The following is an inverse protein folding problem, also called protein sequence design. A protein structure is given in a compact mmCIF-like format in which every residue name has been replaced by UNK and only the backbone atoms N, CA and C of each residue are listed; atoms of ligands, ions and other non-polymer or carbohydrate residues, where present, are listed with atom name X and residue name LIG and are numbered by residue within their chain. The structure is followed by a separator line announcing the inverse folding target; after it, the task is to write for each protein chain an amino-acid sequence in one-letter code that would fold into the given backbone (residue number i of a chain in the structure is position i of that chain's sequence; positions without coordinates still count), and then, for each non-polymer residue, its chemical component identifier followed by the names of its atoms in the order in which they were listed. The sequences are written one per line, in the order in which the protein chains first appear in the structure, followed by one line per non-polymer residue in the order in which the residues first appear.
data_IF_348685446212
#
_entry.id   IF_348685446212
#
_cell.length_a   1.000
_cell.length_b   1.000
_cell.length_c   1.000
_cell.angle_alpha   90.00
_cell.angle_beta   90.00
_cell.angle_gamma   90.00
#
_symmetry.space_group_name_H-M   'P 1'
#
loop_
_entity.id
_entity.type
_entity.pdbx_description
1 polymer ?
#
# COMPACT_ATOMS: atom_id res chain seq x y z
N UNK A 1 14.60 15.70 -13.89
CA UNK A 1 13.48 15.64 -13.49
C UNK A 1 13.20 14.31 -12.30
N UNK A 2 13.83 13.00 -12.61
CA UNK A 2 13.77 12.26 -12.39
C UNK A 2 14.38 11.96 -10.54
N UNK A 3 15.26 13.17 -10.08
CA UNK A 3 15.66 13.03 -8.53
C UNK A 3 14.49 13.02 -7.85
N UNK A 4 13.01 13.31 -7.82
CA UNK A 4 11.99 13.40 -6.52
C UNK A 4 11.91 11.51 -6.08
N UNK A 5 12.17 10.47 -7.33
CA UNK A 5 12.17 8.91 -7.05
C UNK A 5 13.08 8.59 -5.51
N UNK A 6 14.38 9.56 -5.76
CA UNK A 6 15.58 9.48 -4.89
C UNK A 6 15.58 9.82 -3.62
N UNK A 7 14.69 10.65 -2.81
CA UNK A 7 14.42 11.35 -1.61
C UNK A 7 13.28 11.31 -1.38
N UNK A 8 13.11 11.32 0.10
CA UNK A 8 11.84 11.66 0.67
C UNK A 8 11.58 12.88 1.51
N UNK A 9 12.24 14.25 0.45
CA UNK A 9 12.05 15.18 1.53
C UNK A 9 11.44 15.78 0.21
N UNK A 10 10.80 16.71 1.05
CA UNK A 10 9.82 18.01 0.07
C UNK A 10 8.55 17.42 -0.10
N UNK A 11 7.67 17.53 -0.81
CA UNK A 11 6.48 17.74 -1.73
C UNK A 11 6.34 17.06 -2.96
N UNK A 12 5.54 16.78 -3.68
CA UNK A 12 5.09 16.46 -4.72
C UNK A 12 3.39 16.44 -5.44
N UNK A 13 2.88 17.18 -6.21
CA UNK A 13 1.77 17.04 -6.18
C UNK A 13 1.17 15.94 -6.83
N UNK A 14 -0.36 15.93 -7.24
CA UNK A 14 -0.99 14.58 -7.14
C UNK A 14 -0.99 14.19 -8.60
N UNK A 15 -0.87 15.14 -9.71
CA UNK A 15 -0.31 15.06 -10.81
C UNK A 15 0.83 14.51 -11.38
N UNK A 16 1.95 15.01 -10.22
CA UNK A 16 3.72 14.57 -10.24
C UNK A 16 3.59 12.97 -9.73
N UNK A 17 2.75 12.45 -8.81
CA UNK A 17 3.01 11.16 -8.10
C UNK A 17 2.30 10.23 -9.52
N UNK A 18 1.04 10.58 -9.95
CA UNK A 18 -0.01 9.72 -11.01
C UNK A 18 1.02 9.32 -11.79
N UNK A 19 1.53 10.76 -12.77
CA UNK A 19 2.13 10.79 -14.23
C UNK A 19 3.07 10.47 -13.96
N UNK A 20 4.12 10.83 -13.14
CA UNK A 20 5.87 10.65 -13.60
C UNK A 20 5.93 9.22 -12.25
N UNK A 21 4.85 8.64 -11.46
CA UNK A 21 5.67 7.35 -10.55
C UNK A 21 4.02 6.66 -11.19
N UNK A 22 3.33 6.60 -10.68
CA UNK A 22 2.56 5.44 -10.31
C UNK A 22 1.63 5.00 -11.55
N UNK A 23 1.12 5.72 -12.34
CA UNK A 23 1.20 5.04 -13.94
C UNK A 23 2.28 4.59 -14.93
N UNK A 24 3.22 5.32 -14.82
CA UNK A 24 4.93 4.04 -15.80
C UNK A 24 4.86 2.98 -14.50
N UNK A 25 4.62 3.13 -13.44
CA UNK A 25 4.74 1.71 -12.31
C UNK A 25 4.04 0.65 -12.63
N UNK A 26 3.00 1.35 -12.79
CA UNK A 26 1.72 -0.13 -12.79
C UNK A 26 1.89 -0.56 -14.82
N UNK A 27 2.10 0.23 -15.38
CA UNK A 27 2.58 -0.42 -17.02
C UNK A 27 3.99 -1.04 -17.05
N UNK A 28 4.48 -0.85 -16.31
CA UNK A 28 5.78 -2.19 -16.22
C UNK A 28 5.76 -2.91 -15.43
N UNK A 29 4.69 -3.28 -14.19
CA UNK A 29 4.42 -4.11 -13.51
C UNK A 29 3.02 -4.90 -14.62
N UNK A 30 2.66 -4.64 -15.56
CA UNK A 30 1.92 -5.60 -16.64
C UNK A 30 2.84 -5.86 -17.43
N UNK A 31 4.22 -5.11 -17.73
CA UNK A 31 5.15 -5.85 -18.97
C UNK A 31 5.99 -7.03 -18.45
N UNK A 32 6.21 -7.00 -16.91
CA UNK A 32 6.97 -7.78 -15.94
C UNK A 32 6.37 -9.35 -15.67
N UNK A 33 4.34 -9.15 -15.97
CA UNK A 33 3.64 -9.84 -15.48
C UNK A 33 3.66 -10.42 -17.04
N UNK A 34 3.59 -9.99 -17.72
CA UNK A 34 3.89 -10.73 -19.43
C UNK A 34 5.34 -11.51 -19.29
N UNK A 35 6.55 -10.58 -19.02
CA UNK A 35 7.22 -11.49 -19.61
C UNK A 35 7.90 -12.65 -18.80
N UNK A 36 7.17 -12.91 -17.76
CA UNK A 36 7.27 -13.78 -16.92
C UNK A 36 6.24 -15.05 -17.54
N UNK A 37 5.18 -14.79 -17.94
CA UNK A 37 4.68 -15.63 -18.83
C UNK A 37 4.73 -16.11 -19.81
N UNK A 38 6.04 -14.98 -20.44
CA UNK A 38 6.30 -15.53 -21.88
C UNK A 38 7.71 -16.33 -21.92
N UNK A 39 8.38 -16.33 -20.62
CA UNK A 39 10.07 -16.73 -20.50
C UNK A 39 9.76 -17.61 -20.02
N UNK A 40 9.13 -18.01 -18.50
CA UNK A 40 9.05 -19.28 -17.61
C UNK A 40 7.86 -20.40 -17.73
N UNK A 41 8.34 -21.19 -17.26
CA UNK A 41 7.70 -22.47 -17.59
C UNK A 41 6.39 -21.92 -16.55
N UNK A 42 5.04 -22.17 -17.09
CA UNK A 42 3.94 -22.32 -15.60
C UNK A 42 3.32 -23.85 -15.07
N UNK A 43 3.73 -23.36 -13.66
CA UNK A 43 3.61 -24.37 -12.88
C UNK A 43 1.95 -25.04 -12.89
N UNK A 44 1.87 -26.52 -12.87
CA UNK A 44 1.17 -27.12 -13.02
C UNK A 44 0.14 -27.64 -11.93
N UNK A 45 0.86 -26.90 -10.70
CA UNK A 45 0.28 -27.01 -9.76
C UNK A 45 -0.80 -25.64 -9.01
N UNK A 46 0.02 -24.71 -9.49
CA UNK A 46 -0.29 -23.38 -8.84
C UNK A 46 -1.64 -22.18 -10.62
N UNK A 47 -1.24 -22.97 -11.64
CA UNK A 47 -0.88 -22.28 -12.67
C UNK A 47 -0.65 -21.06 -12.95
N UNK A 48 0.75 -20.40 -12.41
CA UNK A 48 1.46 -19.21 -13.03
C UNK A 48 2.84 -20.09 -12.76
N UNK A 49 3.51 -18.91 -13.52
CA UNK A 49 5.11 -18.54 -13.61
C UNK A 49 5.81 -18.11 -12.70
N UNK A 50 6.95 -19.04 -12.11
CA UNK A 50 7.96 -17.89 -11.17
C UNK A 50 7.64 -16.08 -11.09
N UNK A 51 7.75 -15.66 -10.91
CA UNK A 51 7.08 -13.95 -10.65
C UNK A 51 8.72 -13.78 -10.37
N UNK A 52 9.63 -13.49 -11.52
CA UNK A 52 10.88 -13.34 -11.20
C UNK A 52 10.72 -11.68 -11.47
N UNK A 53 10.75 -11.16 -12.95
CA UNK A 53 10.66 -9.74 -13.20
C UNK A 53 9.78 -9.03 -12.16
N UNK A 54 8.80 -9.17 -11.82
CA UNK A 54 7.56 -8.88 -10.85
C UNK A 54 8.51 -8.45 -9.57
N UNK A 55 9.79 -9.93 -9.35
CA UNK A 55 10.46 -9.45 -8.31
C UNK A 55 11.29 -8.75 -7.82
N UNK A 56 12.04 -8.54 -9.24
CA UNK A 56 13.17 -7.80 -9.37
C UNK A 56 12.63 -5.81 -9.63
N UNK A 57 11.07 -6.08 -10.16
CA UNK A 57 10.76 -4.70 -10.19
C UNK A 57 10.25 -4.17 -8.86
N UNK A 58 9.67 -5.16 -8.19
CA UNK A 58 9.54 -4.93 -6.40
C UNK A 58 10.56 -4.33 -5.96
N UNK A 59 11.78 -4.95 -6.04
CA UNK A 59 13.26 -4.45 -5.29
C UNK A 59 13.39 -3.12 -5.67
N UNK A 60 13.38 -2.98 -7.16
CA UNK A 60 14.03 -1.36 -7.71
C UNK A 60 12.64 -0.59 -7.45
N UNK A 61 11.47 -0.94 -7.05
CA UNK A 61 11.02 0.05 -6.93
C UNK A 61 10.47 0.33 -5.58
N UNK A 62 10.78 -0.35 -4.99
CA UNK A 62 10.47 -0.69 -2.99
C UNK A 62 11.04 0.73 -2.75
N UNK A 63 11.99 1.51 -3.15
CA UNK A 63 12.85 2.80 -2.46
C UNK A 63 11.57 4.18 -3.42
N UNK A 64 11.89 3.87 -4.60
CA UNK A 64 10.75 4.90 -5.12
C UNK A 64 9.59 5.12 -4.71
N UNK A 65 9.01 3.84 -3.83
CA UNK A 65 7.36 3.65 -3.65
C UNK A 65 7.10 4.70 -2.54
N UNK A 66 8.57 4.05 -1.87
CA UNK A 66 7.96 5.09 -0.02
C UNK A 66 8.62 6.47 -0.32
N UNK A 67 9.79 6.97 -1.21
CA UNK A 67 10.38 8.54 -1.39
C UNK A 67 9.06 9.38 -2.23
N UNK A 68 7.99 8.63 -2.54
CA UNK A 68 7.39 9.42 -3.53
C UNK A 68 5.76 9.32 -2.75
N UNK A 69 5.58 8.13 -2.07
CA UNK A 69 4.50 7.80 -1.59
C UNK A 69 4.71 9.00 -0.13
N UNK A 70 5.77 9.14 0.40
CA UNK A 70 6.57 9.87 1.20
C UNK A 70 5.86 11.27 1.29
N UNK A 71 6.54 11.87 0.03
CA UNK A 71 6.63 13.10 -0.15
C UNK A 71 4.38 13.58 -0.77
N UNK A 72 3.57 12.53 -1.26
CA UNK A 72 2.20 12.76 -1.18
C UNK A 72 1.90 13.05 0.10
N UNK A 73 2.44 12.63 0.71
CA UNK A 73 1.36 12.73 2.64
C UNK A 73 1.96 14.09 2.99
N UNK A 74 3.47 13.82 2.79
CA UNK A 74 3.90 15.68 2.82
C UNK A 74 2.94 16.14 2.56
N UNK A 75 2.34 16.56 1.41
CA UNK A 75 2.02 17.60 0.47
C UNK A 75 0.34 17.25 1.23
N UNK A 76 -0.19 16.36 1.76
CA UNK A 76 -1.38 16.55 3.24
C UNK A 76 -0.90 16.80 4.03
N UNK A 77 0.11 17.39 4.18
CA UNK A 77 0.65 17.35 6.05
C UNK A 77 0.55 16.56 6.89
N UNK A 78 0.98 15.26 6.37
CA UNK A 78 0.53 14.01 6.98
C UNK A 78 2.03 13.78 6.83
N UNK A 79 2.29 12.62 8.05
CA UNK A 79 3.97 12.43 8.19
C UNK A 79 4.25 11.29 7.18
N UNK A 80 5.38 10.69 6.57
CA UNK A 80 5.68 9.43 5.72
C UNK A 80 5.32 8.36 6.33
N UNK A 81 5.35 8.04 8.04
CA UNK A 81 5.11 7.04 8.71
C UNK A 81 3.59 6.59 8.54
N UNK A 82 2.47 7.36 7.88
CA UNK A 82 1.27 6.24 7.48
C UNK A 82 1.51 5.68 6.73
N UNK A 83 2.69 5.24 5.86
CA UNK A 83 2.94 4.13 5.05
C UNK A 83 3.69 3.25 5.93
N UNK A 84 4.18 2.91 7.02
CA UNK A 84 4.54 2.43 7.94
C UNK A 84 3.58 1.75 8.49
N UNK A 85 2.42 2.37 9.16
CA UNK A 85 1.59 1.52 9.11
C UNK A 85 0.27 0.99 8.88
N UNK A 86 -0.04 1.33 7.27
CA UNK A 86 -0.33 0.61 6.18
C UNK A 86 0.54 -0.86 6.06
N UNK A 87 1.75 -0.85 5.76
CA UNK A 87 2.85 -2.08 5.85
C UNK A 87 2.54 -3.08 6.80
N UNK A 88 2.41 -2.31 8.14
CA UNK A 88 2.21 -2.94 9.27
C UNK A 88 0.92 -4.02 9.43
N UNK A 89 -0.39 -3.11 8.64
CA UNK A 89 -1.25 -3.70 8.68
C UNK A 89 -1.64 -4.76 7.47
N UNK A 90 -0.62 -4.70 6.34
CA UNK A 90 -0.32 -5.68 5.25
C UNK A 90 0.40 -6.89 5.79
N UNK A 91 1.19 -6.53 6.49
CA UNK A 91 2.15 -7.91 7.07
C UNK A 91 1.28 -8.90 8.21
N UNK A 92 -0.04 -7.73 8.86
CA UNK A 92 -0.29 -8.87 9.96
C UNK A 92 -1.67 -9.65 9.32
N UNK A 93 -2.25 -9.01 8.21
CA UNK A 93 -3.10 -9.49 7.75
C UNK A 93 -2.50 -10.97 6.40
N UNK A 94 -1.06 -11.14 6.50
CA UNK A 94 -0.48 -11.91 5.30
C UNK A 94 -0.17 -12.83 6.09
N UNK A 95 0.62 -12.58 7.49
CA UNK A 95 0.80 -13.22 8.41
C UNK A 95 -0.56 -14.30 8.86
N UNK A 96 -1.51 -13.51 9.12
CA UNK A 96 -2.73 -14.32 9.64
C UNK A 96 -3.59 -15.28 8.69
N UNK A 97 -3.62 -14.68 7.37
CA UNK A 97 -3.34 -15.29 6.49
C UNK A 97 -3.22 -16.76 6.42
N UNK A 98 -1.74 -16.64 6.08
CA UNK A 98 -0.66 -17.89 5.88
C UNK A 98 -0.89 -18.76 7.12
N UNK A 99 -1.17 -18.28 8.69
CA UNK A 99 -1.06 -18.92 9.52
C UNK A 99 -2.20 -19.69 9.24
N UNK A 100 -3.65 -19.43 9.06
CA UNK A 100 -4.37 -20.22 9.18
C UNK A 100 -4.64 -20.80 7.76
N UNK A 101 -4.07 -20.77 6.86
CA UNK A 101 -4.28 -21.63 5.57
C UNK A 101 -3.29 -23.04 5.91
N UNK A 102 -1.83 -22.68 6.74
CA UNK A 102 -0.78 -23.99 7.27
C UNK A 102 -1.82 -24.48 8.19
N UNK A 103 -2.38 -24.07 9.63
CA UNK A 103 -3.07 -24.58 10.20
C UNK A 103 -4.17 -25.74 9.50
N UNK A 104 -4.91 -25.29 8.97
CA UNK A 104 -6.21 -25.81 8.14
C UNK A 104 -5.36 -26.83 7.36
N UNK A 105 -4.27 -27.07 6.40
CA UNK A 105 -3.55 -28.05 5.80
C UNK A 105 -2.87 -28.74 6.12
N UNK A 106 -2.72 -28.64 7.50
CA UNK A 106 -2.08 -29.49 8.54
C UNK A 106 -2.86 -30.17 9.61
N UNK A 107 -4.14 -30.37 9.18
CA UNK A 107 -4.73 -30.87 9.90
C UNK A 107 -4.81 -30.58 11.17
N UNK A 108 -4.22 -29.70 11.98
CA UNK A 108 -4.13 -28.83 12.94
C UNK A 108 -5.75 -28.50 12.79
N UNK A 109 -6.23 -29.12 14.46
CA UNK A 109 -7.59 -28.57 15.03
C UNK A 109 -6.93 -26.66 14.69
N UNK A 110 -7.53 -25.98 13.67
CA UNK A 110 -8.16 -24.84 13.76
C UNK A 110 -9.33 -25.03 14.98
N UNK A 111 -9.12 -25.58 15.99
CA UNK A 111 -10.78 -25.34 16.90
C UNK A 111 -10.41 -23.67 17.56
N UNK A 112 -11.27 -23.10 16.40
CA UNK A 112 -12.01 -22.00 17.72
C UNK A 112 -12.10 -22.93 18.64
N UNK A 113 -12.40 -22.61 20.11
CA UNK A 113 -12.46 -23.54 21.29
C UNK A 113 -13.45 -24.07 21.06
N UNK A 114 -13.51 -25.15 20.72
CA UNK A 114 -15.02 -25.92 20.86
C UNK A 114 -16.28 -25.21 21.53
N UNK A 115 -15.77 -24.72 22.70
CA UNK A 115 -16.91 -23.92 24.09
C UNK A 115 -17.31 -22.57 23.17
N UNK A 116 -16.67 -22.17 22.76
CA UNK A 116 -17.05 -20.80 21.60
C UNK A 116 -18.05 -21.08 20.54
N UNK A 117 -17.22 -22.31 19.74
CA UNK A 117 -18.26 -22.70 18.49
C UNK A 117 -19.81 -22.92 18.64
N UNK A 118 -19.44 -23.34 19.66
CA UNK A 118 -21.27 -23.89 20.56
C UNK A 118 -22.07 -22.91 21.24
N UNK A 119 -20.99 -21.47 21.15
CA UNK A 119 -21.48 -20.73 21.73
C UNK A 119 -22.27 -19.51 20.89
N UNK A 120 -23.90 -19.13 21.18
CA UNK A 120 -24.10 -18.10 19.74
C UNK A 120 -23.32 -16.60 20.22
N UNK A 121 -22.79 -16.22 19.37
CA UNK A 121 -22.27 -14.89 19.40
C UNK A 121 -23.03 -14.26 20.21
N UNK A 122 -21.94 -13.57 21.07
CA UNK A 122 -22.90 -12.73 22.12
C UNK A 122 -22.37 -11.30 20.88
N UNK A 123 -23.80 -10.11 21.08
CA UNK A 123 -23.29 -9.35 20.57
C UNK A 123 -22.15 -8.52 20.71
N UNK A 124 -21.84 -8.74 21.67
CA UNK A 124 -20.15 -7.93 21.89
C UNK A 124 -19.66 -8.13 21.17
N UNK A 125 -19.36 -10.04 21.41
CA UNK A 125 -18.04 -10.43 20.30
C UNK A 125 -18.26 -10.01 18.59
N UNK A 126 -19.28 -9.89 18.00
CA UNK A 126 -19.56 -9.75 17.01
C UNK A 126 -19.22 -8.17 16.70
N UNK A 127 -19.82 -7.13 17.83
CA UNK A 127 -19.22 -5.73 17.75
C UNK A 127 -18.13 -5.66 17.65
N UNK A 128 -16.94 -5.93 18.16
CA UNK A 128 -15.64 -6.18 18.66
C UNK A 128 -15.13 -6.81 17.27
N UNK A 129 -15.34 -7.46 17.24
CA UNK A 129 -14.91 -8.36 15.84
C UNK A 129 -15.14 -6.72 14.49
N UNK A 130 -16.23 -6.68 14.44
CA UNK A 130 -16.73 -5.56 13.38
C UNK A 130 -16.20 -4.28 13.60
N UNK A 131 -15.30 -3.88 15.03
CA UNK A 131 -14.80 -2.65 15.34
C UNK A 131 -13.39 -2.56 14.76
N UNK A 132 -12.98 -3.96 15.20
CA UNK A 132 -11.45 -3.82 15.02
C UNK A 132 -11.11 -4.26 13.10
N UNK A 133 -12.10 -4.53 12.61
CA UNK A 133 -11.94 -4.99 11.19
C UNK A 133 -12.50 -3.48 10.40
N UNK A 134 -12.89 -2.39 11.25
CA UNK A 134 -13.81 -1.34 10.55
C UNK A 134 -12.11 -0.75 10.99
N UNK A 135 -11.60 -0.49 12.25
CA UNK A 135 -10.46 -0.09 12.14
C UNK A 135 -9.16 -0.35 11.51
N UNK A 136 -9.06 -1.75 11.44
CA UNK A 136 -7.99 -2.28 10.42
C UNK A 136 -8.33 -1.30 8.67
N UNK A 137 -9.68 -1.67 8.36
CA UNK A 137 -9.67 -0.71 6.96
C UNK A 137 -9.57 0.51 6.88
N UNK A 138 -9.92 1.42 7.88
CA UNK A 138 -9.47 2.88 8.05
C UNK A 138 -8.06 2.84 8.19
N UNK A 139 -7.29 2.26 8.54
CA UNK A 139 -5.29 2.31 9.06
C UNK A 139 -4.99 2.05 7.78
N UNK A 140 -5.23 0.94 7.01
CA UNK A 140 -5.46 0.79 5.69
C UNK A 140 -5.45 1.79 4.41
N UNK A 141 -6.97 2.25 4.52
CA UNK A 141 -7.22 3.59 3.35
C UNK A 141 -7.23 4.17 3.42
N UNK A 142 -6.82 4.84 4.93
CA UNK A 142 -7.38 6.38 5.14
C UNK A 142 -5.59 7.17 4.22
N UNK A 143 -4.30 6.69 4.56
CA UNK A 143 -3.33 7.23 3.98
C UNK A 143 -3.39 6.61 2.15
N UNK A 144 -4.13 5.84 1.54
CA UNK A 144 -4.35 5.46 0.42
C UNK A 144 -4.70 6.60 -0.19
N UNK A 145 -5.90 6.72 0.27
CA UNK A 145 -6.97 7.88 -0.19
C UNK A 145 -6.70 9.26 -0.28
N UNK A 146 -5.84 9.48 0.84
CA UNK A 146 -5.21 10.71 1.06
C UNK A 146 -3.79 11.21 0.07
N UNK A 147 -2.71 9.92 -0.11
CA UNK A 147 -1.90 9.91 -1.31
C UNK A 147 -2.45 9.72 -3.08
N UNK A 148 -3.45 8.99 -3.26
CA UNK A 148 -4.24 8.38 -4.43
C UNK A 148 -4.68 10.01 -4.77
N UNK A 149 -6.11 10.21 -4.23
CA UNK A 149 -7.22 10.99 -4.68
C UNK A 149 -7.23 12.56 -4.29
N UNK A 150 -6.91 12.41 -2.87
CA UNK A 150 -7.55 13.95 -2.69
C UNK A 150 -6.22 14.88 -3.00
N UNK A 151 -6.56 16.53 -2.80
CA UNK A 151 -5.54 17.47 -2.89
C UNK A 151 -4.63 17.62 -2.29
N UNK A 152 -3.56 18.10 -2.57
CA UNK A 152 -2.39 18.79 -1.67
C UNK A 152 -3.24 19.87 -0.76
N UNK A 153 -2.54 20.27 0.11
CA UNK A 153 -2.46 21.26 1.23
C UNK A 153 -2.29 22.90 0.35
N UNK A 154 -2.97 23.46 0.17
CA UNK A 154 -2.94 24.90 -0.52
C UNK A 154 -1.87 25.66 -0.29
N UNK A 155 -0.53 26.41 -0.08
CA UNK A 155 0.50 26.84 0.17
C UNK A 155 1.33 26.71 1.26
N UNK A 156 2.54 26.95 2.15
CA UNK A 156 3.53 26.45 2.17
C UNK A 156 3.41 25.43 3.40
N UNK A 157 3.72 24.43 3.94
CA UNK A 157 3.46 23.79 4.96
C UNK A 157 5.42 23.29 5.74
N UNK A 158 5.03 22.32 6.42
CA UNK A 158 6.38 22.21 7.04
C UNK A 158 6.87 21.48 6.37
N UNK A 159 6.77 20.73 5.11
CA UNK A 159 7.36 19.90 4.12
C UNK A 159 7.86 20.50 2.92
N UNK A 160 7.87 21.85 3.10
CA UNK A 160 7.86 23.22 2.17
C UNK A 160 6.96 23.92 1.33
N UNK A 161 7.28 24.45 0.16
CA UNK A 161 6.20 25.19 -0.57
C UNK A 161 5.30 24.37 -1.28
N UNK A 162 4.26 24.90 -1.87
CA UNK A 162 3.14 24.09 -2.57
C UNK A 162 3.57 23.80 -4.02
N UNK A 163 3.48 22.97 -4.24
CA UNK A 163 4.11 21.77 -5.55
C UNK A 163 3.63 22.72 -6.99
N UNK A 164 2.55 23.45 -6.39
CA UNK A 164 1.68 23.78 -7.45
C UNK A 164 1.84 25.49 -7.78
N UNK A 165 3.01 26.14 -6.89
CA UNK A 165 2.83 27.42 -6.67
C UNK A 165 1.63 27.76 -6.67
N UNK A 166 1.64 29.59 -6.00
CA UNK A 166 0.90 30.61 -6.22
C UNK A 166 0.82 31.16 -6.63
N UNK A 167 -0.88 31.73 -7.61
CA UNK A 167 -0.38 32.54 -8.70
C UNK A 167 -0.02 34.16 -8.12
N UNK A 168 0.34 34.37 -6.71
CA UNK A 168 0.66 35.33 -5.95
C UNK A 168 2.45 35.70 -6.46
N UNK A 169 3.21 34.71 -6.96
CA UNK A 169 5.07 34.82 -7.53
C UNK A 169 4.99 35.43 -9.19
N UNK A 170 3.77 35.53 -9.80
CA UNK A 170 3.64 36.02 -11.27
C UNK A 170 3.61 37.36 -11.06
N UNK A 171 3.55 38.29 -10.22
CA UNK A 171 3.38 39.83 -9.98
C UNK A 171 4.41 40.95 -8.83
N UNK A 172 5.70 40.16 -9.39
CA UNK A 172 6.58 40.90 -8.52
C UNK A 172 7.58 41.47 -9.46
#
# INVERSE_FOLDING_TARGET
MFGFLFSPYGRISRKTYWLNFLLPYIAITIVATILDFAIFEINPETGEPPPVFQGILALIALWPSIATTTKRLHDRGMTGWWQAAQAAVIVALATAAYWYYTAKVAGAPIALPTEIADQEPSLLADAVLIMGGAIIAWLFLYPLINALFLRGQAGPNKYGDDPLGHPSDTFK
#
